data_IF_384684897314
#
_entry.id   IF_384684897314
#
_cell.length_a   1.000
_cell.length_b   1.000
_cell.length_c   1.000
_cell.angle_alpha   90.00
_cell.angle_beta   90.00
_cell.angle_gamma   90.00
#
_symmetry.space_group_name_H-M   'P 1'
#
loop_
_entity.id
_entity.type
_entity.pdbx_description
1 polymer ?
#
# COMPACT_ATOMS: atom_id res chain seq x y z
N UNK A 1 30.98 -0.87 -6.31
CA UNK A 1 31.17 -0.72 -7.85
C UNK A 1 31.60 0.40 -8.86
N UNK A 2 32.33 0.43 -9.45
CA UNK A 2 33.18 1.88 -9.87
C UNK A 2 32.32 1.97 -11.48
N UNK A 3 31.76 0.62 -11.95
CA UNK A 3 30.56 0.76 -12.91
C UNK A 3 31.27 0.42 -14.30
N UNK A 4 30.66 -0.50 -14.94
CA UNK A 4 31.53 -1.11 -16.40
C UNK A 4 32.12 0.27 -17.06
N UNK A 5 32.95 0.28 -17.73
CA UNK A 5 34.23 0.97 -18.34
C UNK A 5 33.98 2.44 -17.61
N UNK A 6 33.86 2.57 -16.18
CA UNK A 6 34.09 3.54 -15.06
C UNK A 6 33.49 4.86 -15.65
N UNK A 7 32.18 4.32 -15.69
CA UNK A 7 31.24 5.11 -15.63
C UNK A 7 30.67 5.85 -14.42
N UNK A 8 30.70 5.34 -13.22
CA UNK A 8 30.48 5.30 -12.22
C UNK A 8 29.02 4.79 -11.69
N UNK A 9 28.43 4.80 -12.94
CA UNK A 9 26.96 3.90 -12.83
C UNK A 9 26.72 2.48 -11.81
N UNK A 10 25.87 1.67 -11.05
CA UNK A 10 26.61 0.54 -10.56
C UNK A 10 24.72 0.30 -10.27
N UNK A 11 24.78 -0.99 -9.62
CA UNK A 11 23.30 -1.94 -9.33
C UNK A 11 24.30 -1.88 -7.57
N UNK A 12 23.46 -1.92 -6.49
CA UNK A 12 23.86 -2.23 -5.06
C UNK A 12 22.99 -3.00 -4.55
N UNK A 13 23.52 -4.23 -4.42
CA UNK A 13 22.43 -4.85 -2.78
C UNK A 13 23.16 -4.68 -1.48
N UNK A 14 22.68 -3.93 -0.70
CA UNK A 14 23.22 -3.85 0.70
C UNK A 14 22.12 -4.61 2.02
N UNK A 15 23.03 -5.24 2.38
CA UNK A 15 22.26 -5.96 3.87
C UNK A 15 22.88 -5.55 5.18
N UNK A 16 22.96 -5.18 5.51
CA UNK A 16 23.28 -4.58 6.68
C UNK A 16 22.69 -5.12 8.21
N UNK A 17 23.25 -5.73 8.75
CA UNK A 17 22.91 -6.93 9.94
C UNK A 17 23.58 -6.47 11.02
N UNK A 18 23.44 -4.67 11.22
CA UNK A 18 24.08 -4.46 12.31
C UNK A 18 22.83 -4.26 13.49
N UNK A 19 23.56 -4.93 14.92
CA UNK A 19 22.57 -4.84 15.44
C UNK A 19 21.70 -3.55 16.23
N UNK A 20 20.67 -4.05 15.90
CA UNK A 20 19.26 -3.20 16.11
C UNK A 20 18.56 -2.74 15.32
N UNK A 21 19.62 -2.45 14.31
CA UNK A 21 19.80 -1.56 13.21
C UNK A 21 19.67 -2.00 11.66
N UNK A 22 18.81 -3.56 11.54
CA UNK A 22 18.89 -4.03 10.14
C UNK A 22 18.30 -3.47 9.21
N UNK A 23 18.78 -3.58 8.00
CA UNK A 23 18.33 -3.14 6.56
C UNK A 23 18.54 -3.67 5.47
N UNK A 24 17.83 -3.11 4.23
CA UNK A 24 18.33 -3.94 3.04
C UNK A 24 17.88 -2.25 2.12
N UNK A 25 18.79 -2.73 0.84
CA UNK A 25 18.75 -1.91 -0.20
C UNK A 25 19.23 -2.10 -1.10
N UNK A 26 18.00 -1.96 -2.08
CA UNK A 26 18.34 -2.15 -3.23
C UNK A 26 18.63 -0.96 -4.33
N UNK A 27 19.73 -0.63 -5.17
CA UNK A 27 19.88 0.81 -5.40
C UNK A 27 20.37 0.35 -7.29
N UNK A 28 20.00 1.59 -7.53
CA UNK A 28 20.22 1.24 -9.53
C UNK A 28 21.07 2.58 -9.45
N UNK A 29 22.03 3.13 -9.89
CA UNK A 29 22.30 4.34 -10.26
C UNK A 29 23.38 4.50 -12.17
N UNK A 30 22.44 5.51 -12.71
CA UNK A 30 22.65 5.25 -14.47
C UNK A 30 23.84 6.11 -14.55
N UNK A 31 24.65 6.88 -13.15
CA UNK A 31 25.56 8.30 -13.93
C UNK A 31 24.74 9.46 -14.21
N UNK A 32 23.49 9.11 -13.80
CA UNK A 32 22.27 10.31 -14.09
C UNK A 32 21.13 10.63 -13.06
N UNK A 33 20.61 9.14 -13.40
CA UNK A 33 19.42 9.06 -12.59
C UNK A 33 19.20 7.92 -11.29
N UNK A 34 18.68 8.22 -10.17
CA UNK A 34 18.57 7.26 -9.12
C UNK A 34 17.38 6.61 -9.44
N UNK A 35 17.43 4.74 -9.12
CA UNK A 35 16.04 4.01 -8.80
C UNK A 35 16.31 3.14 -7.46
N UNK A 36 15.40 3.27 -6.21
CA UNK A 36 15.85 2.63 -5.13
C UNK A 36 14.38 1.96 -4.60
N UNK A 37 14.54 0.60 -3.34
CA UNK A 37 14.01 -0.12 -2.66
C UNK A 37 15.30 0.42 -1.78
N UNK A 38 14.53 0.78 -0.48
CA UNK A 38 15.38 0.26 1.00
C UNK A 38 14.23 0.55 1.77
N UNK A 39 14.62 -0.61 3.01
CA UNK A 39 13.87 -0.85 4.14
C UNK A 39 14.65 -1.68 5.22
N UNK A 40 13.83 -1.20 6.63
CA UNK A 40 14.12 -1.47 7.94
C UNK A 40 15.18 -0.02 8.43
N UNK A 41 16.29 0.14 8.90
CA UNK A 41 16.89 1.24 9.45
C UNK A 41 17.89 2.09 8.07
N UNK A 42 16.94 2.81 8.29
CA UNK A 42 17.65 3.58 6.79
C UNK A 42 18.45 5.02 7.20
N UNK A 43 19.97 4.64 6.80
CA UNK A 43 21.08 5.12 6.58
C UNK A 43 21.48 5.83 5.43
N UNK A 44 22.84 6.43 5.13
CA UNK A 44 23.41 6.84 4.17
C UNK A 44 24.48 6.37 4.29
N UNK A 45 24.51 5.55 3.07
CA UNK A 45 25.75 4.59 2.74
C UNK A 45 26.78 5.36 1.76
N UNK A 46 28.41 5.44 1.97
CA UNK A 46 29.11 5.50 1.59
C UNK A 46 30.30 4.04 1.36
N UNK A 47 30.05 3.27 0.16
CA UNK A 47 30.84 2.10 0.42
C UNK A 47 30.09 0.96 1.75
N UNK A 48 31.09 0.44 1.95
CA UNK A 48 30.77 0.29 3.43
C UNK A 48 30.95 1.02 4.34
N UNK A 49 31.22 2.17 4.33
CA UNK A 49 31.26 3.06 5.53
C UNK A 49 29.41 3.51 5.85
N UNK A 50 28.91 3.60 6.77
CA UNK A 50 27.93 3.19 7.47
C UNK A 50 28.08 5.18 7.98
N UNK A 51 26.81 6.06 7.59
CA UNK A 51 26.82 7.49 7.28
C UNK A 51 26.04 7.73 8.29
N UNK A 52 25.34 9.11 7.74
CA UNK A 52 23.42 9.85 8.93
C UNK A 52 22.70 8.76 8.75
N UNK A 53 21.48 8.89 10.01
CA UNK A 53 20.34 8.38 10.04
C UNK A 53 19.66 8.92 8.88
N UNK A 54 18.44 8.45 8.45
CA UNK A 54 17.71 9.02 7.44
C UNK A 54 16.35 8.71 7.89
N UNK A 55 16.04 7.52 8.60
CA UNK A 55 14.78 7.19 9.02
C UNK A 55 14.84 5.69 9.17
N UNK A 56 13.36 4.93 9.02
CA UNK A 56 13.01 3.99 9.56
C UNK A 56 12.02 3.19 8.77
N UNK A 57 11.59 2.33 8.31
CA UNK A 57 10.36 2.24 7.40
C UNK A 57 10.60 1.45 6.16
N UNK A 58 10.18 2.16 5.15
CA UNK A 58 10.60 1.80 3.77
C UNK A 58 10.45 2.83 2.77
N UNK A 59 11.49 3.20 1.57
CA UNK A 59 11.53 4.18 0.95
C UNK A 59 11.10 3.49 -0.64
N UNK A 60 10.64 3.91 -1.59
CA UNK A 60 10.47 3.34 -2.91
C UNK A 60 10.98 4.74 -3.70
N UNK A 61 11.88 5.14 -4.56
CA UNK A 61 12.58 6.35 -5.03
C UNK A 61 12.75 6.30 -6.58
N UNK A 62 12.56 7.16 -7.50
CA UNK A 62 13.16 7.16 -8.66
C UNK A 62 13.29 8.43 -9.16
N UNK A 63 14.21 9.23 -9.55
CA UNK A 63 14.68 10.13 -10.57
C UNK A 63 13.44 10.49 -11.08
N UNK A 64 13.25 9.39 -12.19
CA UNK A 64 12.67 9.61 -13.55
C UNK A 64 11.13 9.25 -13.25
N UNK A 65 10.25 8.12 -13.77
CA UNK A 65 9.52 7.90 -13.72
C UNK A 65 8.74 6.94 -12.92
N UNK A 66 7.60 6.76 -12.21
CA UNK A 66 7.38 5.80 -10.92
C UNK A 66 6.01 5.40 -11.51
N UNK A 67 5.55 3.90 -11.22
CA UNK A 67 3.93 3.54 -11.54
C UNK A 67 3.69 2.76 -10.57
N UNK A 68 2.83 2.65 -9.54
CA UNK A 68 2.04 1.65 -8.89
C UNK A 68 1.19 0.50 -9.55
N UNK A 69 1.05 -0.45 -10.14
CA UNK A 69 -0.30 -0.62 -10.75
C UNK A 69 -0.52 -2.07 -10.22
N UNK A 70 -1.93 -2.44 -9.86
CA UNK A 70 -2.52 -3.45 -9.87
C UNK A 70 -4.13 -3.98 -9.61
N UNK A 71 -4.04 -4.76 -10.95
CA UNK A 71 -5.31 -4.72 -11.33
C UNK A 71 -5.95 -5.50 -11.01
N UNK A 72 -6.27 -5.95 -9.97
CA UNK A 72 -6.98 -6.62 -9.17
C UNK A 72 -7.53 -5.72 -7.94
N UNK A 73 -6.79 -4.44 -7.92
CA UNK A 73 -7.09 -3.06 -6.55
C UNK A 73 -6.00 -2.90 -5.96
N UNK A 74 -6.29 -1.82 -5.58
CA UNK A 74 -4.98 -1.14 -4.41
C UNK A 74 -5.37 -0.54 -3.61
N UNK A 75 -4.98 -1.00 -1.98
CA UNK A 75 -5.15 -0.56 -0.98
C UNK A 75 -3.67 0.19 -0.20
N UNK A 76 -3.88 1.46 -0.02
CA UNK A 76 -2.85 2.32 0.40
C UNK A 76 -3.81 3.15 2.02
N UNK A 77 -2.80 2.42 3.02
CA UNK A 77 -3.58 2.66 4.42
C UNK A 77 -2.27 3.15 5.41
N UNK A 78 -2.77 3.95 6.59
CA UNK A 78 -1.93 4.46 7.54
C UNK A 78 -2.36 3.54 8.78
N UNK A 79 -3.60 2.62 8.59
CA UNK A 79 -3.75 2.07 10.11
C UNK A 79 -2.73 0.80 10.30
N UNK A 80 -2.91 0.66 11.61
CA UNK A 80 -1.94 0.01 11.98
C UNK A 80 -2.29 -1.79 12.17
N UNK A 81 -1.77 -2.73 11.41
CA UNK A 81 -1.56 -3.46 11.14
C UNK A 81 -0.88 -4.70 12.01
N UNK A 82 -0.78 -5.93 12.18
CA UNK A 82 0.22 -7.10 12.68
C UNK A 82 1.22 -6.91 11.11
N UNK A 83 2.83 -7.32 11.27
CA UNK A 83 3.15 -7.30 9.86
C UNK A 83 2.65 -8.50 9.07
N UNK A 84 2.64 -9.22 9.44
CA UNK A 84 1.69 -10.69 9.27
C UNK A 84 0.17 -10.55 9.06
N UNK A 85 -0.66 -9.43 9.39
CA UNK A 85 -1.66 -9.31 8.64
C UNK A 85 -2.19 -9.24 7.39
N UNK A 86 -3.42 -9.75 7.12
CA UNK A 86 -3.92 -9.82 5.85
C UNK A 86 -3.42 -8.38 5.12
N UNK A 87 -2.76 -8.99 3.42
CA UNK A 87 -2.11 -8.01 2.77
C UNK A 87 -3.56 -6.71 2.28
N UNK A 88 -4.59 -7.53 2.08
CA UNK A 88 -6.21 -6.84 1.79
C UNK A 88 -7.19 -6.94 2.65
N UNK A 89 -6.68 -6.90 3.75
CA UNK A 89 -7.54 -6.64 5.20
C UNK A 89 -7.64 -5.01 5.22
N UNK A 90 -8.99 -4.91 5.00
CA UNK A 90 -9.40 -3.59 4.99
C UNK A 90 -10.82 -2.79 6.00
N UNK A 91 -10.86 -3.72 7.04
CA UNK A 91 -12.05 -3.60 8.26
C UNK A 91 -12.40 -2.02 8.18
N UNK A 92 -10.99 -1.10 9.19
CA UNK A 92 -11.25 -0.30 9.60
C UNK A 92 -11.78 0.76 8.44
N UNK A 93 -10.98 0.70 6.94
CA UNK A 93 -11.71 1.69 6.15
C UNK A 93 -13.31 0.79 5.59
N UNK A 94 -14.05 -0.03 6.07
CA UNK A 94 -15.06 -1.25 6.13
C UNK A 94 -16.18 -0.65 6.98
N UNK A 95 -15.54 -0.31 8.19
CA UNK A 95 -15.91 0.37 9.29
C UNK A 95 -16.82 1.55 9.28
N UNK A 96 -15.55 2.88 8.37
CA UNK A 96 -15.90 3.55 7.93
C UNK A 96 -17.23 3.89 7.06
N UNK A 97 -16.83 3.08 5.40
CA UNK A 97 -17.68 3.08 4.71
C UNK A 97 -19.46 3.10 5.14
N UNK A 98 -19.41 1.98 6.22
CA UNK A 98 -20.63 1.55 6.79
C UNK A 98 -21.08 2.90 7.73
N UNK A 99 -20.54 3.75 8.50
CA UNK A 99 -20.66 4.44 9.14
C UNK A 99 -21.30 6.12 8.41
N UNK A 100 -20.31 6.01 7.10
CA UNK A 100 -21.18 6.77 6.18
C UNK A 100 -22.35 6.51 5.39
N UNK A 101 -22.17 5.40 5.19
CA UNK A 101 -24.15 4.56 4.69
C UNK A 101 -25.03 5.23 5.39
N UNK A 102 -24.82 5.01 6.58
CA UNK A 102 -26.01 5.04 7.81
C UNK A 102 -26.22 6.40 7.67
N UNK A 103 -25.76 7.18 7.51
CA UNK A 103 -25.67 9.17 7.56
C UNK A 103 -25.92 9.47 6.46
N UNK A 104 -25.77 8.67 5.05
CA UNK A 104 -26.16 9.56 3.77
C UNK A 104 -27.64 8.78 3.58
N UNK A 105 -28.13 7.35 4.37
CA UNK A 105 -29.44 7.17 4.55
C UNK A 105 -29.90 7.59 5.14
N UNK A 106 -30.17 8.49 6.67
CA UNK A 106 -30.29 9.31 7.70
C UNK A 106 -30.69 10.34 6.88
N UNK A 107 -29.76 11.07 5.95
CA UNK A 107 -29.61 12.30 5.47
C UNK A 107 -30.66 12.06 4.16
N UNK A 108 -30.54 11.05 3.24
CA UNK A 108 -31.47 11.12 2.29
C UNK A 108 -32.91 10.67 2.84
N UNK A 109 -33.62 9.89 3.62
CA UNK A 109 -35.21 9.99 4.21
C UNK A 109 -35.38 11.46 4.89
N UNK A 110 -34.33 12.50 5.19
CA UNK A 110 -34.94 13.64 5.65
C UNK A 110 -34.97 14.88 4.49
N UNK A 111 -34.03 14.52 3.62
CA UNK A 111 -34.25 15.04 2.19
C UNK A 111 -35.95 14.27 1.63
N UNK A 112 -36.32 13.47 1.51
CA UNK A 112 -37.57 13.26 1.04
C UNK A 112 -38.87 13.61 2.03
N UNK A 113 -38.68 13.48 3.00
CA UNK A 113 -39.49 14.18 3.88
C UNK A 113 -39.79 15.53 4.14
N UNK A 114 -38.34 16.23 3.39
CA UNK A 114 -38.46 17.71 3.54
C UNK A 114 -39.18 18.15 1.73
N UNK A 115 -39.54 17.34 0.86
CA UNK A 115 -39.87 17.31 -0.51
C UNK A 115 -38.35 17.79 -1.06
N UNK A 116 -37.23 17.56 -0.94
CA UNK A 116 -36.09 17.74 -2.09
C UNK A 116 -35.84 16.07 -2.11
N UNK A 117 -34.29 15.96 -3.22
CA UNK A 117 -34.32 14.80 -3.85
C UNK A 117 -33.13 14.13 -3.08
N UNK A 118 -34.23 12.68 -2.97
CA UNK A 118 -33.02 12.15 -2.33
C UNK A 118 -31.64 11.48 -2.42
N UNK A 119 -30.80 10.98 -1.65
CA UNK A 119 -29.56 10.63 -2.00
C UNK A 119 -28.93 8.90 -2.49
N UNK A 120 -30.09 8.79 -2.73
CA UNK A 120 -29.85 7.02 -3.23
C UNK A 120 -29.05 6.65 -4.21
N UNK A 121 -28.48 7.51 -4.85
CA UNK A 121 -27.78 7.22 -5.46
C UNK A 121 -26.28 6.92 -4.70
N UNK A 122 -26.04 8.16 -4.05
CA UNK A 122 -25.07 8.08 -3.16
C UNK A 122 -24.94 6.84 -2.11
N UNK A 123 -26.06 6.22 -1.73
CA UNK A 123 -26.00 5.33 -0.81
C UNK A 123 -25.50 4.06 -1.67
N UNK A 124 -26.17 3.60 -2.76
CA UNK A 124 -25.93 3.27 -3.46
C UNK A 124 -24.23 2.19 -3.89
N UNK A 125 -23.73 3.47 -4.53
CA UNK A 125 -22.27 3.83 -4.42
C UNK A 125 -21.87 3.39 -3.58
N UNK A 126 -21.72 4.13 -2.11
CA UNK A 126 -21.29 3.75 -0.70
C UNK A 126 -21.48 1.95 -0.67
N UNK A 127 -22.44 1.51 -0.49
CA UNK A 127 -22.72 0.15 -0.28
C UNK A 127 -22.28 -1.14 -1.58
N UNK A 128 -22.72 -0.88 -2.67
CA UNK A 128 -21.64 -1.10 -3.95
C UNK A 128 -20.12 -1.46 -3.90
N UNK A 129 -19.63 0.31 -3.22
CA UNK A 129 -18.21 -0.04 -2.99
C UNK A 129 -17.44 -1.06 -1.44
N UNK A 130 -18.56 -1.12 -0.53
CA UNK A 130 -18.22 -2.13 0.52
C UNK A 130 -18.28 -3.13 0.21
N UNK A 131 -19.04 -3.54 -1.10
CA UNK A 131 -19.37 -4.96 -1.12
C UNK A 131 -17.98 -5.37 -1.97
N UNK A 132 -17.29 -3.69 -2.86
CA UNK A 132 -16.50 -4.57 -3.85
C UNK A 132 -15.04 -4.97 -3.30
N UNK A 133 -14.84 -3.99 -2.54
CA UNK A 133 -14.03 -4.36 -1.46
C UNK A 133 -13.77 -5.74 -0.46
N UNK A 134 -14.63 -6.10 -0.31
CA UNK A 134 -14.89 -7.50 0.25
C UNK A 134 -14.94 -8.93 -0.81
N UNK A 135 -13.72 -9.13 -0.80
CA UNK A 135 -13.81 -10.29 -2.05
C UNK A 135 -13.49 -11.50 -1.34
N UNK A 136 -13.55 -12.71 -0.67
CA UNK A 136 -12.65 -13.73 -0.54
C UNK A 136 -11.90 -14.69 -1.68
N UNK A 137 -10.44 -14.79 -1.52
CA UNK A 137 -9.62 -14.92 -2.33
C UNK A 137 -8.94 -16.46 -1.70
N UNK A 138 -9.15 -16.96 -2.79
CA UNK A 138 -8.51 -18.43 -2.50
C UNK A 138 -7.00 -18.92 -2.68
N UNK A 139 -6.49 -19.25 -1.37
CA UNK A 139 -4.74 -19.38 -2.35
C UNK A 139 -4.58 -20.60 -2.98
N UNK A 140 -3.88 -20.68 -3.67
CA UNK A 140 -3.88 -22.06 -5.16
C UNK A 140 -2.95 -22.69 -4.13
N UNK A 141 -3.57 -24.65 -4.45
CA UNK A 141 -2.98 -25.35 -3.73
C UNK A 141 -2.51 -26.25 -4.18
N UNK A 142 -2.90 -26.44 -5.60
CA UNK A 142 -2.30 -27.12 -6.83
C UNK A 142 -1.05 -27.36 -7.14
N UNK A 143 -0.17 -28.64 -7.41
CA UNK A 143 0.78 -29.21 -7.36
C UNK A 143 2.08 -28.35 -6.71
N UNK A 144 1.61 -28.27 -5.69
CA UNK A 144 3.24 -28.05 -4.60
C UNK A 144 3.12 -29.08 -3.41
N UNK A 145 4.25 -29.52 -2.54
CA UNK A 145 4.14 -30.23 -1.74
C UNK A 145 4.20 -29.38 -0.49
N UNK A 146 3.74 -28.59 -0.75
CA UNK A 146 3.33 -27.52 1.04
C UNK A 146 3.45 -28.10 2.41
N UNK A 147 3.68 -29.54 2.58
CA UNK A 147 2.92 -29.76 4.09
C UNK A 147 1.50 -29.56 4.23
N UNK A 148 0.80 -28.94 4.08
CA UNK A 148 -0.42 -28.74 3.93
C UNK A 148 -0.74 -27.24 4.40
N UNK A 149 0.66 -25.90 4.45
CA UNK A 149 0.61 -25.03 4.71
C UNK A 149 -0.02 -24.33 2.92
N UNK A 150 0.15 -23.02 3.15
CA UNK A 150 -0.37 -21.59 2.28
C UNK A 150 -2.34 -22.26 2.06
N UNK A 151 -2.95 -22.74 2.91
CA UNK A 151 -4.11 -23.12 2.50
C UNK A 151 -4.77 -21.61 2.93
N UNK A 152 -5.99 -21.24 3.02
CA UNK A 152 -7.40 -20.53 3.11
C UNK A 152 -7.88 -19.77 2.33
N UNK A 153 -8.30 -18.48 2.58
CA UNK A 153 -8.34 -17.46 2.30
C UNK A 153 -8.23 -16.20 2.69
N UNK A 154 -7.83 -15.22 1.65
CA UNK A 154 -7.38 -13.86 2.33
C UNK A 154 -8.56 -13.11 1.62
N UNK A 155 -8.41 -11.90 2.20
CA UNK A 155 -9.67 -10.34 1.31
C UNK A 155 -8.88 -10.33 0.42
N UNK A 156 -9.52 -10.02 -1.05
CA UNK A 156 -9.40 -9.60 -2.47
C UNK A 156 -10.26 -8.48 -2.29
N UNK A 157 -10.00 -6.89 -3.68
CA UNK A 157 -11.37 -6.55 -4.02
C UNK A 157 -11.76 -7.48 -5.31
N UNK A 158 -13.31 -7.32 -5.50
CA UNK A 158 -13.66 -8.00 -7.14
C UNK A 158 -13.57 -7.14 -7.84
N UNK A 159 -13.75 -6.07 -7.42
CA UNK A 159 -13.19 -4.81 -8.58
C UNK A 159 -12.00 -4.20 -8.72
N UNK A 160 -11.50 -3.70 -9.90
CA UNK A 160 -10.18 -3.04 -9.68
C UNK A 160 -10.40 -1.58 -8.63
N UNK A 161 -10.36 -1.35 -7.32
CA UNK A 161 -10.97 -0.39 -6.70
C UNK A 161 -9.10 -0.17 -6.17
N UNK A 162 -8.98 1.56 -6.25
CA UNK A 162 -8.45 1.91 -4.91
C UNK A 162 -8.78 2.69 -3.73
N UNK A 163 -8.61 2.04 -2.80
CA UNK A 163 -8.77 2.63 -1.49
C UNK A 163 -7.98 3.22 -0.45
N UNK A 164 -7.83 4.56 -0.41
CA UNK A 164 -6.97 5.08 0.66
C UNK A 164 -7.44 5.86 1.89
N UNK A 165 -7.26 4.54 2.99
CA UNK A 165 -7.60 4.47 4.36
C UNK A 165 -6.54 5.17 5.44
N UNK A 166 -7.50 6.23 6.39
CA UNK A 166 -6.45 6.75 7.16
C UNK A 166 -7.45 7.15 8.42
N UNK A 167 -6.41 6.76 10.03
CA UNK A 167 -7.41 6.98 11.00
C UNK A 167 -7.30 8.17 10.94
N UNK A 168 -7.02 9.36 10.48
CA UNK A 168 -7.30 10.69 10.77
C UNK A 168 -7.23 11.45 9.44
N UNK A 169 -6.12 12.06 9.17
CA UNK A 169 -6.88 13.15 7.98
C UNK A 169 -5.81 12.42 5.98
N UNK A 170 -6.54 12.75 5.38
CA UNK A 170 -5.80 13.10 4.20
C UNK A 170 -5.28 14.43 3.52
N UNK A 171 -3.81 14.63 3.51
CA UNK A 171 -4.23 15.87 2.16
C UNK A 171 -3.86 15.30 0.93
N UNK A 172 -4.03 16.00 -0.09
CA UNK A 172 -3.83 16.11 -1.72
C UNK A 172 -3.73 17.04 -1.86
N UNK A 173 -2.66 18.04 -2.00
CA UNK A 173 -1.65 19.70 -2.46
C UNK A 173 -1.21 19.27 -3.96
N UNK A 174 -1.25 20.22 -4.29
CA UNK A 174 -0.73 21.20 -5.69
C UNK A 174 -0.39 22.15 -5.78
N UNK A 175 0.64 22.83 -5.98
CA UNK A 175 1.40 24.22 -6.58
C UNK A 175 0.65 24.47 -7.86
#
# INVERSE_FOLDING_TARGET
>A
SEGFGKTGAYNSFVHDDSTNQGGTRLVSYTGKSYAALTQGYLIKHEGNTRGKYLGAGFILHADEFGAVRASKGLSISAHSKSYDDEQMGVDEARSQLQQAGMLVESLSSASTTAQAESLQTGQDALKALSKDIQHPVSGDTSGGVTAGGGTGSANGFSQPNILVSTPKDIALVAD
#
